data_IF_012734890135
#
_entry.id   IF_012734890135
#
_cell.length_a   1.000
_cell.length_b   1.000
_cell.length_c   1.000
_cell.angle_alpha   90.00
_cell.angle_beta   90.00
_cell.angle_gamma   90.00
#
_symmetry.space_group_name_H-M   'P 1'
#
loop_
_entity.id
_entity.type
_entity.pdbx_description
1 polymer ?
#
# COMPACT_ATOMS: atom_id res chain seq x y z
N UNK A 1 -15.01 -18.46 10.26
CA UNK A 1 -16.41 -18.03 9.73
C UNK A 1 -16.63 -17.17 10.86
N UNK A 2 -16.88 -15.79 10.70
CA UNK A 2 -17.93 -14.94 11.18
C UNK A 2 -18.02 -14.26 9.86
N UNK A 3 -19.63 -14.49 10.42
CA UNK A 3 -20.44 -13.50 9.02
C UNK A 3 -21.15 -12.32 9.71
N UNK A 4 -20.75 -11.50 9.84
CA UNK A 4 -21.34 -10.23 9.66
C UNK A 4 -22.16 -9.42 8.65
N UNK A 5 -23.56 -9.03 8.83
CA UNK A 5 -24.53 -8.43 7.97
C UNK A 5 -24.56 -7.36 7.65
N UNK A 6 -25.19 -6.83 6.66
CA UNK A 6 -25.75 -5.85 7.11
C UNK A 6 -25.38 -4.47 5.87
N UNK A 7 -26.67 -3.70 4.76
CA UNK A 7 -27.12 -3.05 4.05
C UNK A 7 -26.55 -2.72 3.12
N UNK A 8 -27.57 -2.10 2.28
CA UNK A 8 -26.74 -1.39 0.73
C UNK A 8 -26.64 0.04 0.63
N UNK A 9 -25.12 -0.01 0.62
CA UNK A 9 -24.98 1.74 0.19
C UNK A 9 -24.87 2.19 -0.98
N UNK A 10 -26.08 3.23 -1.68
CA UNK A 10 -26.07 3.82 -2.50
C UNK A 10 -24.78 4.96 -2.41
N UNK A 11 -24.52 5.31 -3.82
CA UNK A 11 -23.20 6.27 -3.76
C UNK A 11 -23.27 7.61 -3.05
N UNK A 12 -21.97 7.28 -2.31
CA UNK A 12 -21.45 8.40 -1.48
C UNK A 12 -20.14 9.00 -1.58
N UNK A 13 -19.23 9.39 -2.19
CA UNK A 13 -18.08 10.25 -2.42
C UNK A 13 -17.09 9.85 -1.43
N UNK A 14 -16.18 9.10 -2.35
CA UNK A 14 -14.38 9.45 -1.50
C UNK A 14 -13.96 9.60 0.07
N UNK A 15 -15.25 8.60 1.02
CA UNK A 15 -15.00 8.83 3.02
C UNK A 15 -14.03 7.83 2.85
N UNK A 16 -12.64 8.04 3.55
CA UNK A 16 -11.39 7.17 3.36
C UNK A 16 -12.20 5.91 4.54
N UNK A 17 -11.76 5.04 4.60
CA UNK A 17 -12.10 4.15 5.28
C UNK A 17 -11.01 3.40 6.53
N UNK A 18 -10.81 4.01 7.15
CA UNK A 18 -10.05 3.19 8.53
C UNK A 18 -9.40 1.96 8.46
N UNK A 19 -8.33 1.80 8.60
CA UNK A 19 -7.48 0.07 7.88
C UNK A 19 -7.18 0.08 9.64
N UNK A 20 -7.39 -1.12 9.71
CA UNK A 20 -6.98 -2.11 10.58
C UNK A 20 -5.46 -2.52 10.46
N UNK A 21 -4.20 -2.05 11.27
CA UNK A 21 -2.71 -2.08 11.25
C UNK A 21 -2.11 -2.82 11.17
N UNK A 22 -2.83 -3.95 12.17
CA UNK A 22 -2.42 -5.69 13.01
C UNK A 22 -3.10 -6.00 12.47
N UNK A 23 -4.02 -6.37 11.95
CA UNK A 23 -5.02 -7.02 10.81
C UNK A 23 -3.74 -7.44 9.57
N UNK A 24 -4.18 -6.12 9.10
CA UNK A 24 -2.68 -5.97 7.50
C UNK A 24 -2.03 -6.12 7.77
N UNK A 25 -0.80 -5.77 8.47
CA UNK A 25 0.28 -6.13 9.10
C UNK A 25 0.68 -8.25 8.98
N UNK A 26 -0.50 -8.82 9.80
CA UNK A 26 -0.43 -10.19 10.08
C UNK A 26 -0.59 -10.61 8.82
N UNK A 27 -1.69 -10.51 7.94
CA UNK A 27 -2.08 -10.99 6.58
C UNK A 27 -0.66 -10.64 5.92
N UNK A 28 0.27 -9.65 5.30
CA UNK A 28 0.69 -9.39 4.37
C UNK A 28 2.17 -10.19 4.87
N UNK A 29 2.74 -10.17 6.54
CA UNK A 29 3.64 -10.63 7.26
C UNK A 29 3.35 -12.33 6.61
N UNK A 30 1.93 -12.83 6.95
CA UNK A 30 1.82 -14.26 6.65
C UNK A 30 2.19 -14.39 5.22
N UNK A 31 2.04 -13.44 4.20
CA UNK A 31 1.69 -13.80 2.71
C UNK A 31 3.29 -13.49 2.60
N UNK A 32 3.71 -12.69 2.61
CA UNK A 32 5.89 -12.58 2.36
C UNK A 32 6.87 -13.83 3.51
N UNK A 33 5.91 -14.17 4.45
CA UNK A 33 6.54 -15.26 5.32
C UNK A 33 6.67 -16.58 4.39
N UNK A 34 5.46 -16.84 3.24
CA UNK A 34 4.98 -17.74 2.54
C UNK A 34 6.10 -17.65 1.29
N UNK A 35 6.16 -16.51 0.78
CA UNK A 35 7.57 -16.33 0.10
C UNK A 35 8.68 -16.74 0.35
N UNK A 36 8.88 -16.11 1.66
CA UNK A 36 10.16 -16.60 2.71
C UNK A 36 10.39 -18.20 2.78
N UNK A 37 9.26 -18.83 2.87
CA UNK A 37 9.23 -20.76 2.90
C UNK A 37 9.86 -21.07 1.43
N UNK A 38 9.30 -20.60 0.95
CA UNK A 38 9.46 -20.98 -0.69
C UNK A 38 10.86 -20.71 -1.01
N UNK A 39 11.34 -19.76 -0.75
CA UNK A 39 12.76 -18.78 -1.04
C UNK A 39 14.04 -19.62 0.25
N UNK A 40 13.67 -19.92 1.58
CA UNK A 40 14.30 -20.99 2.19
C UNK A 40 14.40 -22.11 1.79
N UNK A 41 13.88 -22.62 1.12
CA UNK A 41 13.48 -24.23 0.76
C UNK A 41 14.56 -24.12 -0.32
N UNK A 42 14.21 -23.63 -1.41
CA UNK A 42 15.00 -23.37 -2.65
C UNK A 42 16.84 -23.39 -2.21
N UNK A 43 16.87 -22.40 -1.24
CA UNK A 43 18.63 -21.99 -0.74
C UNK A 43 18.55 -23.30 -0.03
N UNK A 44 17.98 -24.00 0.94
CA UNK A 44 18.31 -25.01 1.41
C UNK A 44 18.74 -26.51 0.30
N UNK A 45 17.91 -26.64 -0.80
CA UNK A 45 18.28 -27.44 -1.55
C UNK A 45 19.29 -27.43 -2.68
N UNK A 46 19.38 -26.04 -2.92
CA UNK A 46 20.72 -26.09 -3.73
C UNK A 46 22.00 -25.88 -2.96
N UNK A 47 21.78 -25.82 -1.33
CA UNK A 47 23.42 -25.55 -1.00
C UNK A 47 23.65 -26.79 -0.75
N UNK A 48 25.41 -26.73 -0.83
CA UNK A 48 26.25 -27.93 -1.21
C UNK A 48 26.51 -28.64 0.63
N UNK A 49 25.45 -28.83 1.52
CA UNK A 49 25.47 -29.42 2.66
C UNK A 49 24.43 -29.82 2.94
N UNK A 50 24.87 -31.35 3.71
CA UNK A 50 23.56 -32.39 3.45
C UNK A 50 22.90 -31.76 5.81
N UNK A 51 22.61 -31.03 5.38
CA UNK A 51 21.54 -30.62 6.85
C UNK A 51 20.16 -30.81 6.18
N UNK A 52 19.82 -31.82 6.74
CA UNK A 52 18.41 -32.60 6.40
C UNK A 52 17.10 -31.78 6.39
N UNK A 53 16.13 -32.23 6.01
CA UNK A 53 14.44 -31.71 6.65
C UNK A 53 14.50 -30.28 7.56
N UNK A 54 15.21 -30.61 8.99
CA UNK A 54 14.83 -29.37 9.61
C UNK A 54 15.84 -28.20 9.82
N UNK A 55 17.15 -28.23 8.45
CA UNK A 55 18.26 -27.28 8.35
C UNK A 55 17.12 -26.05 7.94
N UNK A 56 15.83 -25.84 7.12
CA UNK A 56 14.92 -25.05 6.57
C UNK A 56 14.62 -24.05 7.19
N UNK A 57 14.36 -24.72 8.85
CA UNK A 57 13.66 -23.93 9.87
C UNK A 57 14.53 -23.58 10.61
N UNK A 58 15.45 -23.98 11.21
CA UNK A 58 16.45 -23.39 11.73
C UNK A 58 17.59 -22.95 11.30
N UNK A 59 18.17 -23.09 10.09
CA UNK A 59 19.10 -22.41 9.90
C UNK A 59 18.77 -21.24 8.60
N UNK A 60 18.11 -21.57 7.76
CA UNK A 60 17.93 -20.66 6.55
C UNK A 60 16.02 -20.20 7.06
N UNK A 61 15.52 -20.67 8.31
CA UNK A 61 14.27 -20.15 8.97
C UNK A 61 14.31 -18.33 8.80
N UNK A 62 16.03 -17.78 9.45
CA UNK A 62 16.37 -16.40 8.90
C UNK A 62 15.84 -15.59 7.83
N UNK A 63 15.16 -16.42 6.73
CA UNK A 63 14.96 -15.95 5.44
C UNK A 63 13.49 -15.82 5.68
N UNK A 64 13.08 -16.47 6.38
CA UNK A 64 10.98 -16.17 6.39
C UNK A 64 10.65 -15.33 7.19
N UNK A 65 12.02 -15.40 8.39
CA UNK A 65 11.49 -13.81 8.92
C UNK A 65 11.82 -12.72 8.76
N UNK A 66 12.44 -12.77 8.13
CA UNK A 66 13.31 -11.39 7.31
C UNK A 66 11.91 -10.94 6.18
N UNK A 67 11.49 -11.57 5.37
CA UNK A 67 10.52 -11.77 4.66
C UNK A 67 9.17 -11.44 5.09
N UNK A 68 9.25 -12.12 6.25
CA UNK A 68 7.84 -11.66 6.81
C UNK A 68 7.60 -10.50 8.05
N UNK A 69 8.72 -10.19 8.48
CA UNK A 69 9.10 -8.65 9.02
C UNK A 69 9.07 -7.40 7.77
N UNK A 70 9.28 -7.66 6.94
CA UNK A 70 9.17 -6.80 5.88
C UNK A 70 7.71 -6.49 5.01
N UNK A 71 7.14 -7.97 5.33
CA UNK A 71 5.80 -7.59 4.68
C UNK A 71 4.61 -7.26 5.72
N UNK A 72 5.08 -7.34 6.63
CA UNK A 72 4.05 -6.94 7.72
C UNK A 72 4.82 -5.24 8.60
N UNK A 73 6.37 -5.22 8.40
CA UNK A 73 6.22 -3.83 8.48
C UNK A 73 5.56 -2.76 7.08
N UNK A 74 5.97 -3.43 5.98
CA UNK A 74 5.11 -2.80 4.72
C UNK A 74 4.00 -2.22 5.27
N UNK A 75 3.07 -3.35 5.56
CA UNK A 75 1.39 -3.25 5.25
C UNK A 75 1.55 -2.30 6.94
N UNK A 76 2.06 -2.56 7.76
CA UNK A 76 2.03 -1.73 9.15
C UNK A 76 2.12 -0.48 9.07
N UNK A 77 3.69 0.28 8.26
CA UNK A 77 3.35 1.42 8.13
C UNK A 77 2.55 2.29 7.02
N UNK A 78 2.11 1.30 5.91
CA UNK A 78 1.38 2.07 5.03
C UNK A 78 -0.44 2.08 5.82
N UNK A 79 -0.96 1.36 6.46
CA UNK A 79 -2.03 1.49 7.45
C UNK A 79 -1.75 2.64 8.62
N UNK A 80 -1.23 2.76 8.80
CA UNK A 80 -0.86 3.61 10.19
C UNK A 80 -0.10 4.98 8.98
N UNK A 81 0.27 5.13 8.13
CA UNK A 81 0.39 6.34 7.29
C UNK A 81 -0.75 7.07 6.91
N UNK A 82 -1.63 5.97 6.17
CA UNK A 82 -3.11 6.64 5.55
C UNK A 82 -4.16 6.86 6.65
N UNK A 83 -4.21 6.20 7.54
CA UNK A 83 -5.57 6.41 8.94
C UNK A 83 -4.28 7.65 9.53
N UNK A 84 -3.18 8.22 9.76
CA UNK A 84 -3.35 9.72 10.25
C UNK A 84 -3.40 10.56 9.14
N UNK A 85 -3.51 10.61 8.11
CA UNK A 85 -3.67 11.16 6.63
C UNK A 85 -4.89 11.18 6.02
N UNK A 86 -5.63 10.55 6.80
CA UNK A 86 -7.03 9.88 6.39
C UNK A 86 -7.09 10.03 4.48
N UNK A 87 -6.03 8.87 3.87
CA UNK A 87 -6.26 9.37 2.48
C UNK A 87 -5.30 8.26 2.18
N UNK A 88 -6.03 7.65 0.71
CA UNK A 88 -5.02 7.04 0.12
C UNK A 88 -4.58 7.08 -1.21
N UNK A 89 -2.97 7.59 -0.51
CA UNK A 89 -2.00 7.77 -1.79
C UNK A 89 -0.78 6.92 -2.04
N UNK A 90 -0.71 6.92 -2.65
CA UNK A 90 0.59 6.47 -3.40
C UNK A 90 2.36 6.81 -2.51
N UNK A 91 1.79 7.99 -1.55
CA UNK A 91 2.76 7.73 -0.51
C UNK A 91 2.79 7.21 0.92
N UNK A 92 1.39 6.33 0.66
CA UNK A 92 1.40 5.59 1.53
C UNK A 92 2.38 4.10 1.57
N UNK A 93 2.38 3.75 0.11
CA UNK A 93 2.59 2.91 -0.41
C UNK A 93 4.43 3.07 -0.58
N UNK A 94 4.69 4.58 -0.42
CA UNK A 94 6.02 4.94 -0.75
C UNK A 94 6.76 4.64 1.06
N UNK A 95 5.90 5.20 2.17
CA UNK A 95 6.03 5.11 3.20
C UNK A 95 6.70 3.68 3.97
N UNK A 96 5.32 2.76 3.53
CA UNK A 96 5.58 1.51 4.00
C UNK A 96 6.82 0.55 3.18
N UNK A 97 7.14 1.40 1.79
CA UNK A 97 8.05 0.32 1.28
C UNK A 97 9.45 0.71 1.73
N UNK A 98 9.34 1.85 2.09
CA UNK A 98 11.00 2.64 2.40
C UNK A 98 11.55 1.48 4.31
N UNK A 99 10.18 1.92 4.78
CA UNK A 99 10.13 0.95 5.72
C UNK A 99 10.47 -0.65 5.79
N UNK A 100 9.72 -1.30 4.83
CA UNK A 100 10.56 -2.68 4.36
C UNK A 100 11.87 -2.44 3.82
N UNK A 101 12.16 -1.81 3.07
CA UNK A 101 13.27 -2.02 2.07
C UNK A 101 14.86 -1.26 2.66
N UNK A 102 14.18 -0.41 4.46
CA UNK A 102 15.33 0.10 5.64
C UNK A 102 14.86 -1.62 6.28
N UNK A 103 14.34 -2.18 6.74
CA UNK A 103 14.34 -3.44 7.01
C UNK A 103 15.57 -4.29 6.85
N UNK A 104 15.05 -4.68 5.49
CA UNK A 104 15.73 -5.38 4.75
C UNK A 104 17.52 -5.15 4.61
N UNK A 105 17.80 -3.63 4.54
CA UNK A 105 18.91 -3.56 4.57
C UNK A 105 19.76 -3.54 5.79
N UNK A 106 19.09 -3.19 6.88
CA UNK A 106 19.75 -3.57 8.47
C UNK A 106 20.11 -5.01 8.60
N UNK A 107 19.15 -5.40 7.63
CA UNK A 107 19.91 -7.10 7.75
C UNK A 107 21.53 -7.63 7.71
N UNK A 108 22.14 -6.63 6.46
CA UNK A 108 23.46 -5.82 6.21
C UNK A 108 24.27 -5.75 7.17
N UNK A 109 23.55 -4.95 8.44
CA UNK A 109 23.99 -4.21 9.20
C UNK A 109 25.13 -2.86 8.40
N UNK A 110 24.43 -2.91 7.19
CA UNK A 110 25.15 -1.12 6.72
C UNK A 110 24.34 0.12 6.77
N UNK A 111 24.10 1.04 7.29
CA UNK A 111 23.52 2.11 7.00
C UNK A 111 23.40 2.82 5.67
N UNK A 112 24.25 2.45 4.79
CA UNK A 112 24.16 2.93 3.52
C UNK A 112 23.21 2.48 2.41
N UNK A 113 23.31 0.69 2.78
CA UNK A 113 22.59 0.12 2.14
C UNK A 113 21.11 -0.13 2.80
N UNK A 114 20.81 0.12 4.25
CA UNK A 114 19.72 0.66 4.36
C UNK A 114 18.59 1.77 3.72
N UNK A 115 19.50 2.65 3.64
CA UNK A 115 18.51 4.31 3.03
C UNK A 115 18.55 3.96 1.48
N UNK A 116 19.71 2.78 0.98
CA UNK A 116 19.84 2.72 -0.45
C UNK A 116 18.65 1.98 -0.86
N UNK A 117 18.47 0.65 -0.12
CA UNK A 117 16.98 -0.20 0.03
C UNK A 117 15.83 0.61 0.33
N UNK A 118 15.54 1.60 1.21
CA UNK A 118 14.67 2.30 1.69
C UNK A 118 14.19 2.85 0.49
N UNK A 119 15.56 3.90 0.18
CA UNK A 119 15.06 4.73 -1.54
C UNK A 119 14.77 4.04 -2.40
N UNK A 120 15.27 2.80 -2.57
CA UNK A 120 14.78 1.99 -4.06
C UNK A 120 13.41 1.04 -3.82
N UNK A 121 12.93 0.72 -2.99
CA UNK A 121 12.05 -0.25 -2.90
C UNK A 121 10.81 0.90 -2.48
N UNK A 122 10.81 2.08 -1.26
CA UNK A 122 9.73 2.73 -1.42
C UNK A 122 9.73 3.28 -2.33
N UNK A 123 10.55 3.78 -3.53
CA UNK A 123 10.73 4.66 -4.71
C UNK A 123 9.45 3.26 -5.59
N UNK A 124 9.87 2.18 -5.72
CA UNK A 124 9.47 1.11 -6.70
C UNK A 124 7.99 1.09 -6.22
N UNK A 125 7.94 1.01 -5.13
CA UNK A 125 5.98 1.20 -4.20
C UNK A 125 5.40 2.21 -4.74
N UNK A 126 5.79 3.01 -4.82
CA UNK A 126 5.33 4.76 -5.00
C UNK A 126 4.79 4.82 -6.59
N UNK A 127 6.11 4.23 -7.42
CA UNK A 127 5.20 4.19 -8.72
C UNK A 127 4.09 3.06 -9.16
N UNK A 128 4.56 1.85 -8.52
CA UNK A 128 3.26 0.72 -8.41
C UNK A 128 2.14 1.48 -7.66
N UNK A 129 2.08 1.92 -7.05
CA UNK A 129 1.08 2.83 -6.44
C UNK A 129 0.10 3.74 -7.33
N UNK A 130 1.00 5.10 -7.93
CA UNK A 130 0.66 6.01 -8.58
C UNK A 130 0.13 5.20 -9.95
N UNK A 131 0.69 4.25 -10.59
CA UNK A 131 0.56 3.71 -11.48
C UNK A 131 -0.82 2.82 -11.42
N UNK A 132 -1.41 2.16 -10.43
CA UNK A 132 -2.34 1.42 -10.01
C UNK A 132 -3.73 2.81 -9.54
N UNK A 133 -3.57 3.28 -9.34
CA UNK A 133 -4.27 4.93 -9.14
C UNK A 133 -4.67 5.18 -10.64
N UNK A 134 -4.18 5.30 -11.12
CA UNK A 134 -4.06 5.97 -12.78
C UNK A 134 -4.99 4.54 -13.61
N UNK A 135 -4.32 3.32 -13.87
CA UNK A 135 -5.36 2.71 -14.45
C UNK A 135 -6.71 1.90 -13.31
N UNK A 136 -6.81 2.27 -11.91
CA UNK A 136 -7.84 2.11 -11.07
C UNK A 136 -8.48 2.55 -11.21
N UNK A 137 -9.05 4.11 -11.80
CA UNK A 137 -9.47 5.18 -11.87
C UNK A 137 -11.01 4.67 -12.50
N UNK A 138 -11.90 3.74 -12.30
CA UNK A 138 -13.48 3.80 -12.73
C UNK A 138 -13.55 4.87 -13.57
N UNK A 139 -14.18 3.66 -14.63
CA UNK A 139 -14.47 4.46 -16.09
C UNK A 139 -15.92 5.94 -15.93
N UNK A 140 -16.76 5.41 -14.76
CA UNK A 140 -17.48 6.43 -14.20
C UNK A 140 -16.60 7.68 -13.84
N UNK A 141 -15.61 7.72 -12.94
CA UNK A 141 -14.69 8.47 -12.50
C UNK A 141 -14.00 9.49 -12.82
N UNK A 142 -13.70 8.57 -14.24
CA UNK A 142 -12.93 9.60 -15.31
C UNK A 142 -13.75 9.97 -16.19
N UNK A 143 -15.20 9.52 -16.25
CA UNK A 143 -16.27 10.26 -17.27
C UNK A 143 -16.73 11.72 -16.33
N UNK A 144 -16.96 11.43 -15.20
CA UNK A 144 -17.61 12.76 -14.10
C UNK A 144 -16.22 13.63 -14.18
N UNK A 145 -15.35 13.27 -13.74
CA UNK A 145 -13.90 13.79 -14.38
C UNK A 145 -13.96 14.84 -15.63
N UNK A 146 -14.46 14.03 -16.96
CA UNK A 146 -14.12 15.02 -18.17
C UNK A 146 -15.56 16.00 -17.84
N UNK A 147 -16.68 15.04 -17.67
CA UNK A 147 -17.72 16.37 -17.29
C UNK A 147 -17.45 17.59 -16.81
N UNK A 148 -16.69 17.49 -15.77
CA UNK A 148 -16.38 18.62 -14.68
C UNK A 148 -15.36 19.73 -15.36
N UNK A 149 -14.10 19.01 -16.34
CA UNK A 149 -13.14 19.58 -17.04
C UNK A 149 -13.97 20.55 -18.34
N UNK A 150 -14.79 19.75 -18.96
CA UNK A 150 -15.23 20.24 -19.92
C UNK A 150 -17.02 21.03 -19.41
N UNK A 151 -17.22 21.65 -18.31
CA UNK A 151 -18.49 22.70 -17.47
C UNK A 151 -17.17 23.85 -16.76
N UNK A 152 -16.78 24.82 -17.58
CA UNK A 152 -17.09 26.07 -17.49
C UNK A 152 -17.15 26.90 -18.34
N UNK A 153 -18.04 27.68 -17.78
CA UNK A 153 -18.17 29.07 -17.49
C UNK A 153 -19.67 29.00 -16.73
N UNK A 154 -19.92 29.73 -15.50
CA UNK A 154 -21.13 30.23 -14.76
C UNK A 154 -21.48 31.27 -15.67
N UNK A 155 -22.25 31.16 -16.62
CA UNK A 155 -23.11 32.61 -17.39
C UNK A 155 -23.26 33.50 -15.73
N UNK A 156 -22.72 34.74 -15.65
CA UNK A 156 -22.69 35.69 -14.62
C UNK A 156 -23.87 36.68 -15.10
N UNK A 157 -25.10 36.04 -15.21
CA UNK A 157 -26.62 36.88 -14.90
C UNK A 157 -26.15 38.23 -13.94
N UNK A 158 -25.95 39.31 -14.47
CA UNK A 158 -26.33 40.78 -14.22
C UNK A 158 -27.20 41.01 -13.68
N UNK A 159 -28.24 41.11 -12.44
CA UNK A 159 -29.49 41.02 -11.98
C UNK A 159 -29.74 42.68 -12.58
N UNK A 160 -30.81 42.55 -13.85
CA UNK A 160 -31.66 43.80 -14.26
C UNK A 160 -32.05 44.48 -12.87
N UNK A 161 -31.98 45.96 -13.17
CA UNK A 161 -32.34 46.56 -11.96
C UNK A 161 -34.01 46.83 -11.99
N UNK A 162 -34.66 46.45 -11.11
CA UNK A 162 -36.04 46.66 -11.58
C UNK A 162 -36.36 48.26 -11.65
N UNK A 163 -37.25 48.65 -12.72
CA UNK A 163 -38.00 49.87 -12.57
C UNK A 163 -38.55 50.55 -11.50
N UNK A 164 -38.35 51.49 -10.75
CA UNK A 164 -39.09 52.33 -9.87
C UNK A 164 -40.11 53.12 -10.37
N UNK A 165 -41.06 52.30 -9.79
CA UNK A 165 -42.73 53.15 -10.09
C UNK A 165 -42.58 53.61 -9.14
N UNK A 166 -42.21 55.43 -9.53
CA UNK A 166 -42.90 56.46 -9.23
C UNK A 166 -44.49 56.86 -8.81
#
# INVERSE_FOLDING_TARGET
MATEAEAPSGPIQDAYEPKAPLSRATTAGLQAGAVGTFVSAVQNALSSHSAGAAGFLTRTGSSIGTFAAMGAAFAFTEAVVANQRETDDALNGLAGGCAAGFLAGIRTRSLPIAVGSCAVVGGAMATFDYAGQIIGDTEEKKEEKRKNFFKTRPIFHKPIPAPSSE
#
